data_IF_013085523201
#
_entry.id   IF_013085523201
#
_cell.length_a   1.000
_cell.length_b   1.000
_cell.length_c   1.000
_cell.angle_alpha   90.00
_cell.angle_beta   90.00
_cell.angle_gamma   90.00
#
_symmetry.space_group_name_H-M   'P 1'
#
loop_
_entity.id
_entity.type
_entity.pdbx_description
1 polymer ?
#
# COMPACT_ATOMS: atom_id res chain seq x y z
N UNK A 1 17.32 -17.53 -1.49
CA UNK A 1 17.21 -16.24 -0.44
C UNK A 1 17.97 -16.19 0.55
N UNK A 2 18.48 -17.38 1.54
CA UNK A 2 18.79 -17.63 2.11
C UNK A 2 20.28 -18.45 2.03
N UNK A 3 21.46 -18.27 2.69
CA UNK A 3 22.08 -19.21 2.33
C UNK A 3 21.66 -20.74 3.14
N UNK A 4 20.72 -21.33 3.81
CA UNK A 4 20.10 -22.41 4.36
C UNK A 4 19.58 -23.03 3.46
N UNK A 5 18.86 -22.20 2.27
CA UNK A 5 17.99 -22.90 1.16
C UNK A 5 16.16 -23.10 1.84
N UNK A 6 16.48 -22.66 2.88
CA UNK A 6 14.73 -22.85 3.55
C UNK A 6 13.78 -22.48 2.70
N UNK A 7 13.75 -21.72 1.70
CA UNK A 7 12.50 -21.05 0.48
C UNK A 7 13.03 -21.09 -0.38
N UNK A 8 12.52 -21.94 -1.66
CA UNK A 8 12.52 -22.53 -2.98
C UNK A 8 11.47 -21.42 -3.53
N UNK A 9 11.95 -20.84 -4.32
CA UNK A 9 10.79 -20.22 -5.82
C UNK A 9 11.43 -20.23 -6.71
N UNK A 10 10.60 -20.72 -8.08
CA UNK A 10 10.55 -20.80 -9.43
C UNK A 10 10.08 -20.38 -9.88
N UNK A 11 10.71 -19.49 -11.08
CA UNK A 11 10.61 -17.97 -11.64
C UNK A 11 9.77 -18.85 -12.88
N UNK A 12 8.31 -18.81 -12.82
CA UNK A 12 7.19 -19.66 -14.35
C UNK A 12 7.03 -18.62 -15.31
N UNK A 13 7.27 -17.13 -15.28
CA UNK A 13 7.48 -16.32 -16.53
C UNK A 13 7.73 -14.93 -15.89
N UNK A 14 8.14 -14.33 -17.20
CA UNK A 14 8.58 -13.30 -17.34
C UNK A 14 7.51 -12.18 -17.73
N UNK A 15 7.38 -11.47 -17.18
CA UNK A 15 6.16 -10.38 -17.47
C UNK A 15 6.53 -9.00 -18.25
N UNK A 16 6.23 -8.54 -18.89
CA UNK A 16 6.58 -7.61 -20.11
C UNK A 16 6.77 -6.78 -19.66
N UNK A 17 6.76 -6.18 -18.52
CA UNK A 17 6.80 -5.29 -17.65
C UNK A 17 8.03 -5.39 -16.62
N UNK A 18 9.16 -5.52 -16.88
CA UNK A 18 10.09 -5.54 -15.46
C UNK A 18 10.00 -6.37 -14.41
N UNK A 19 9.14 -7.66 -14.41
CA UNK A 19 8.41 -8.23 -13.57
C UNK A 19 8.57 -9.65 -13.36
N UNK A 20 8.58 -10.53 -12.61
CA UNK A 20 8.70 -11.93 -12.48
C UNK A 20 7.56 -12.67 -11.81
N UNK A 21 6.90 -13.55 -12.58
CA UNK A 21 5.96 -14.14 -11.38
C UNK A 21 6.82 -15.63 -11.38
N UNK A 22 6.20 -15.63 -9.18
CA UNK A 22 7.30 -16.68 -9.25
C UNK A 22 6.50 -17.66 -8.05
N UNK A 23 6.57 -19.37 -8.28
CA UNK A 23 6.51 -20.14 -7.76
C UNK A 23 6.72 -20.38 -5.84
N UNK A 24 6.10 -20.31 -5.53
CA UNK A 24 6.95 -20.78 -4.20
C UNK A 24 6.72 -22.32 -3.74
N UNK A 25 7.96 -23.08 -3.93
CA UNK A 25 7.58 -24.37 -3.15
C UNK A 25 8.13 -24.80 -2.01
N UNK A 26 7.10 -25.21 -1.34
CA UNK A 26 7.27 -25.21 0.08
C UNK A 26 5.98 -26.62 0.78
N UNK A 27 6.80 -27.52 1.58
CA UNK A 27 6.05 -28.67 2.14
C UNK A 27 4.99 -28.31 3.68
N UNK A 28 5.23 -26.92 3.88
CA UNK A 28 4.56 -26.61 4.87
C UNK A 28 3.08 -26.51 4.64
N UNK A 29 2.56 -25.91 5.88
CA UNK A 29 1.03 -25.15 6.10
C UNK A 29 1.12 -23.69 5.68
N UNK A 30 0.20 -23.02 4.73
CA UNK A 30 0.05 -21.87 4.60
C UNK A 30 0.78 -20.79 5.76
N UNK A 31 -0.07 -21.33 6.68
CA UNK A 31 0.39 -20.31 7.69
C UNK A 31 2.35 -20.12 8.40
N UNK A 32 3.15 -21.32 8.33
CA UNK A 32 3.69 -21.20 8.37
C UNK A 32 4.91 -20.89 7.39
N UNK A 33 4.35 -20.99 6.29
CA UNK A 33 5.03 -20.31 4.65
C UNK A 33 5.09 -19.07 5.00
N UNK A 34 3.54 -18.59 5.11
CA UNK A 34 3.52 -17.14 5.31
C UNK A 34 4.42 -16.70 6.74
N UNK A 35 4.54 -16.88 7.76
CA UNK A 35 5.64 -16.59 8.57
C UNK A 35 7.28 -16.69 8.51
N UNK A 36 7.27 -17.59 7.78
CA UNK A 36 8.90 -17.81 7.24
C UNK A 36 9.15 -16.75 6.10
N UNK A 37 8.39 -16.68 5.37
CA UNK A 37 8.43 -15.47 4.12
C UNK A 37 8.54 -14.21 5.26
N UNK A 38 7.75 -13.36 6.25
CA UNK A 38 7.49 -12.58 6.76
C UNK A 38 9.20 -12.59 7.59
N UNK A 39 9.43 -13.72 8.33
CA UNK A 39 11.05 -13.81 8.95
C UNK A 39 12.15 -13.13 7.91
N UNK A 40 11.87 -13.76 6.64
CA UNK A 40 12.84 -12.99 5.62
C UNK A 40 13.10 -11.62 4.94
N UNK A 41 11.57 -11.36 4.86
CA UNK A 41 11.44 -9.84 4.48
C UNK A 41 12.00 -8.68 5.54
N UNK A 42 11.98 -7.61 5.30
CA UNK A 42 12.67 -6.02 5.54
C UNK A 42 11.55 -5.15 5.15
N UNK A 43 11.76 -4.25 6.35
CA UNK A 43 10.87 -2.65 5.97
C UNK A 43 11.23 -2.34 4.72
N UNK A 44 10.37 -1.48 3.58
CA UNK A 44 10.91 -1.38 2.30
C UNK A 44 11.47 0.70 2.67
N UNK A 45 12.03 0.54 3.58
CA UNK A 45 12.78 2.04 4.12
C UNK A 45 12.96 2.62 2.85
N UNK A 46 12.85 4.30 2.53
CA UNK A 46 13.61 5.26 1.90
C UNK A 46 14.97 5.03 1.87
N UNK A 47 15.95 5.10 0.88
CA UNK A 47 17.17 5.23 0.58
C UNK A 47 18.05 6.12 1.55
N UNK A 48 17.19 7.57 1.98
CA UNK A 48 18.00 8.24 2.51
C UNK A 48 18.27 7.59 3.93
N UNK A 49 17.34 7.01 4.55
CA UNK A 49 16.94 6.39 5.45
C UNK A 49 18.22 5.41 6.44
N UNK A 50 17.92 4.52 5.17
CA UNK A 50 19.16 3.34 5.14
C UNK A 50 20.25 3.81 4.95
N UNK A 51 20.92 4.90 3.69
CA UNK A 51 21.96 5.17 3.46
C UNK A 51 22.97 6.20 5.43
N UNK A 52 22.06 6.56 5.83
CA UNK A 52 22.25 7.40 6.80
C UNK A 52 22.35 6.08 8.68
N UNK A 53 22.19 5.01 8.38
CA UNK A 53 22.63 3.99 9.27
C UNK A 53 23.63 3.77 9.12
N UNK A 54 23.97 3.44 10.88
CA UNK A 54 25.40 2.58 10.91
C UNK A 54 25.66 1.32 9.95
N UNK A 55 26.34 0.45 9.47
CA UNK A 55 26.37 -0.39 8.89
C UNK A 55 27.08 -1.48 9.44
N UNK A 56 26.58 -2.83 9.61
CA UNK A 56 27.48 -3.79 10.30
C UNK A 56 28.96 -3.88 9.92
N UNK A 57 29.92 -4.23 10.75
CA UNK A 57 30.78 -5.00 9.83
C UNK A 57 31.50 -5.74 8.96
N UNK A 58 31.75 -5.96 7.75
CA UNK A 58 31.60 -6.24 6.85
C UNK A 58 30.42 -6.60 5.70
N UNK A 59 29.79 -5.04 6.25
CA UNK A 59 28.16 -5.18 4.70
C UNK A 59 28.60 -3.70 4.31
N UNK A 60 27.98 -4.00 3.09
CA UNK A 60 27.92 -3.25 1.99
C UNK A 60 26.79 -1.91 2.65
N UNK A 61 25.89 -2.30 2.72
CA UNK A 61 24.62 -1.63 2.83
C UNK A 61 24.15 -1.85 4.38
N UNK A 62 23.30 -0.58 5.35
CA UNK A 62 22.64 -0.69 6.28
C UNK A 62 21.34 -1.53 6.17
N UNK A 63 20.54 -2.65 6.88
CA UNK A 63 19.81 -2.77 6.99
C UNK A 63 18.43 -2.54 7.77
N UNK A 64 17.36 -3.02 7.33
CA UNK A 64 16.02 -2.71 8.16
C UNK A 64 16.19 -3.16 9.39
N UNK A 65 15.53 -2.78 10.74
CA UNK A 65 15.35 -3.22 12.12
C UNK A 65 14.16 -3.97 12.31
N UNK A 66 14.23 -4.39 13.29
CA UNK A 66 12.84 -5.28 13.86
C UNK A 66 12.07 -4.54 14.18
N UNK A 67 12.13 -2.86 14.89
CA UNK A 67 11.05 -1.97 15.18
C UNK A 67 10.91 -1.25 13.68
N UNK A 68 11.55 -1.35 12.55
CA UNK A 68 11.12 -1.13 11.40
C UNK A 68 9.51 -1.33 10.61
N UNK A 69 9.40 -2.27 10.70
CA UNK A 69 7.77 -3.04 10.38
C UNK A 69 7.10 -2.35 11.32
N UNK A 70 7.33 -2.26 12.65
CA UNK A 70 6.26 -1.64 13.15
C UNK A 70 6.18 0.16 12.96
N UNK A 71 7.16 0.81 12.87
CA UNK A 71 7.39 2.47 12.51
C UNK A 71 7.20 2.59 11.10
N UNK A 72 7.38 1.51 10.70
CA UNK A 72 7.06 2.01 9.09
C UNK A 72 5.76 1.23 8.35
N UNK A 73 4.58 1.06 9.36
CA UNK A 73 3.32 0.67 9.21
C UNK A 73 2.26 1.44 9.58
N UNK A 74 1.51 2.30 8.91
CA UNK A 74 0.40 3.13 9.06
C UNK A 74 -0.40 2.09 10.36
N UNK A 75 -1.25 3.43 11.12
CA UNK A 75 -2.60 2.75 11.81
C UNK A 75 -3.96 2.45 11.15
N UNK A 76 -4.04 2.93 9.60
CA UNK A 76 -4.60 2.46 8.72
C UNK A 76 -5.02 1.17 7.64
N UNK A 77 -3.71 0.61 8.12
CA UNK A 77 -3.46 -1.12 7.47
C UNK A 77 -4.13 -1.73 8.09
N UNK A 78 -4.85 -2.54 7.30
CA UNK A 78 -5.91 -3.61 7.95
C UNK A 78 -5.58 -4.77 6.81
N UNK A 79 -5.67 -5.11 5.60
CA UNK A 79 -5.83 -6.05 4.50
C UNK A 79 -4.42 -6.19 3.94
N UNK A 80 -4.09 -7.17 4.00
CA UNK A 80 -2.26 -7.02 3.29
C UNK A 80 -2.84 -7.09 1.43
N UNK A 81 -1.90 -6.77 0.95
CA UNK A 81 -2.23 -6.82 -0.79
C UNK A 81 -1.46 -5.23 -1.62
N UNK A 82 -1.24 -4.66 -0.55
CA UNK A 82 -0.26 -3.42 -1.13
C UNK A 82 1.13 -3.67 -1.31
N UNK A 83 1.92 -3.39 -2.66
CA UNK A 83 3.33 -3.06 -2.55
C UNK A 83 3.87 -1.93 -2.32
N UNK A 84 3.41 -0.86 -1.98
CA UNK A 84 3.71 0.20 -1.57
C UNK A 84 3.83 0.64 -0.29
N UNK A 85 5.53 1.92 -0.51
CA UNK A 85 5.36 2.30 1.31
C UNK A 85 4.23 3.23 1.42
N UNK A 86 3.40 3.28 2.46
CA UNK A 86 2.97 4.06 3.07
C UNK A 86 2.68 5.91 3.66
N UNK A 87 3.90 6.48 2.82
CA UNK A 87 4.77 7.57 3.03
C UNK A 87 3.27 8.68 4.21
N UNK A 88 2.55 8.82 2.76
CA UNK A 88 1.72 10.02 3.45
C UNK A 88 0.71 9.72 4.68
N UNK A 89 0.44 8.58 4.90
CA UNK A 89 -0.48 8.37 6.10
C UNK A 89 0.41 7.90 7.46
N UNK A 90 1.89 7.97 7.71
CA UNK A 90 2.74 7.86 8.14
C UNK A 90 2.39 9.04 9.38
N UNK A 91 2.01 10.31 8.59
CA UNK A 91 1.93 11.76 9.65
C UNK A 91 0.82 11.21 10.52
N UNK A 92 -0.38 10.16 10.09
CA UNK A 92 -1.81 10.08 10.87
C UNK A 92 -0.57 8.84 12.56
N UNK A 93 -1.48 9.69 13.76
CA UNK A 93 -1.30 8.79 14.40
C UNK A 93 -2.84 8.00 15.27
N UNK A 94 -2.87 7.33 15.80
CA UNK A 94 -4.30 7.24 16.94
C UNK A 94 -4.69 8.39 17.64
N UNK A 95 -3.30 8.44 18.16
CA UNK A 95 -3.94 9.86 18.89
C UNK A 95 -4.56 11.18 18.15
N UNK A 96 -4.08 11.62 16.87
CA UNK A 96 -4.64 12.52 16.33
C UNK A 96 -5.75 11.72 15.78
N UNK A 97 -5.96 10.83 14.96
CA UNK A 97 -7.79 10.17 14.63
C UNK A 97 -8.55 10.22 15.94
N UNK A 98 -8.19 10.09 17.10
CA UNK A 98 -8.94 10.56 18.17
C UNK A 98 -9.44 12.27 18.20
N UNK A 99 -8.35 12.56 18.53
CA UNK A 99 -8.49 14.01 18.11
C UNK A 99 -9.36 14.68 17.21
N UNK A 100 -9.64 14.17 16.31
CA UNK A 100 -10.24 14.96 14.86
C UNK A 100 -11.94 14.36 15.20
N UNK A 101 -11.82 13.08 15.60
CA UNK A 101 -13.18 12.45 16.01
C UNK A 101 -13.66 13.64 17.05
N UNK A 102 -12.74 13.52 18.20
CA UNK A 102 -13.36 14.30 19.16
C UNK A 102 -13.92 15.94 18.64
N UNK A 103 -13.30 16.17 17.83
CA UNK A 103 -13.59 18.17 16.99
C UNK A 103 -14.65 17.61 16.05
N UNK A 104 -15.75 16.58 15.67
CA UNK A 104 -16.51 16.32 14.80
C UNK A 104 -16.35 15.69 13.74
N UNK A 105 -14.39 15.50 13.53
CA UNK A 105 -14.13 15.26 11.29
C UNK A 105 -14.72 14.01 11.54
N UNK A 106 -14.91 12.78 10.62
CA UNK A 106 -15.60 12.06 10.47
C UNK A 106 -15.07 11.43 9.26
N UNK A 107 -14.43 10.03 9.55
CA UNK A 107 -13.17 9.42 9.01
C UNK A 107 -13.94 8.46 8.10
N UNK A 108 -13.60 8.72 6.78
CA UNK A 108 -14.64 7.26 6.19
C UNK A 108 -13.29 6.62 5.63
N UNK A 109 -12.82 5.47 5.50
CA UNK A 109 -12.35 4.31 5.48
C UNK A 109 -12.27 3.56 4.18
N UNK A 110 -11.16 3.46 3.04
CA UNK A 110 -11.52 2.50 1.98
C UNK A 110 -10.27 1.78 1.90
N UNK A 111 -10.45 0.83 0.97
CA UNK A 111 -9.45 -0.09 0.93
C UNK A 111 -8.62 -0.23 -1.10
N UNK A 112 -7.18 0.49 -0.55
CA UNK A 112 -6.90 0.31 -1.83
C UNK A 112 -5.44 -0.77 -1.81
N UNK A 113 -5.28 -1.79 -2.82
CA UNK A 113 -4.26 -2.86 -3.13
C UNK A 113 -3.32 -1.96 -4.33
N UNK A 114 -2.61 -1.04 -3.85
CA UNK A 114 -1.45 -0.12 -4.77
C UNK A 114 -0.35 -1.53 -5.08
N UNK A 115 -0.33 -1.18 -6.79
CA UNK A 115 0.14 -2.62 -7.18
C UNK A 115 1.66 -1.97 -7.80
N UNK A 116 2.41 -2.72 -8.74
CA UNK A 116 3.61 -2.42 -9.15
C UNK A 116 3.75 -1.02 -10.28
N UNK A 117 2.73 -0.74 -10.71
CA UNK A 117 2.29 0.46 -11.72
C UNK A 117 2.97 1.75 -11.35
N UNK A 118 3.15 1.41 -9.38
CA UNK A 118 3.51 3.06 -9.38
C UNK A 118 4.78 3.35 -9.23
N UNK A 119 5.64 2.39 -10.11
CA UNK A 119 7.44 1.66 -9.77
C UNK A 119 7.11 1.73 -11.52
N UNK A 120 6.63 1.89 -12.19
CA UNK A 120 6.56 2.14 -13.88
C UNK A 120 6.88 3.10 -14.33
N UNK A 121 7.64 3.41 -15.41
CA UNK A 121 7.88 4.61 -15.96
C UNK A 121 6.87 5.09 -16.69
N UNK A 122 7.26 6.49 -17.48
CA UNK A 122 6.11 6.95 -18.30
C UNK A 122 7.05 6.66 -19.81
N UNK A 123 6.71 5.40 -20.46
CA UNK A 123 7.53 5.04 -21.46
C UNK A 123 6.71 5.83 -23.02
N UNK A 124 5.96 6.28 -22.74
CA UNK A 124 4.92 6.62 -24.24
C UNK A 124 5.11 8.15 -24.32
N UNK A 125 5.73 8.91 -25.47
CA UNK A 125 5.53 10.38 -25.86
C UNK A 125 4.54 10.66 -25.77
N UNK A 126 3.07 10.16 -26.07
CA UNK A 126 2.19 10.70 -25.87
C UNK A 126 1.16 9.73 -24.48
N UNK A 127 1.10 10.96 -23.86
CA UNK A 127 0.31 10.47 -22.55
C UNK A 127 -0.93 9.74 -22.45
N UNK A 128 -1.68 9.96 -23.46
CA UNK A 128 -2.89 9.61 -23.71
C UNK A 128 -3.39 8.54 -24.09
N UNK A 129 -1.86 7.43 -24.63
CA UNK A 129 -1.24 5.86 -24.84
C UNK A 129 -0.71 5.43 -23.87
N UNK A 130 -0.36 6.13 -22.57
CA UNK A 130 -0.03 5.45 -21.67
C UNK A 130 -1.51 4.57 -20.63
N UNK A 131 -1.44 3.35 -20.63
CA UNK A 131 -2.36 2.57 -19.91
C UNK A 131 -1.35 2.50 -18.43
N UNK A 132 -2.62 2.64 -17.19
CA UNK A 132 -2.01 2.21 -16.03
C UNK A 132 -2.36 1.07 -15.70
N UNK A 133 -2.10 0.48 -14.74
CA UNK A 133 -1.79 -0.90 -13.81
C UNK A 133 -3.61 -1.10 -13.43
N UNK A 134 -4.15 -2.11 -13.68
CA UNK A 134 -5.30 -2.20 -12.66
C UNK A 134 -4.78 -2.37 -10.99
N UNK A 135 -5.68 -2.20 -10.15
CA UNK A 135 -5.23 -2.42 -8.89
C UNK A 135 -6.81 -2.19 -8.11
N UNK A 136 -6.64 -3.38 -7.15
CA UNK A 136 -7.91 -4.18 -6.61
C UNK A 136 -8.22 -2.41 -5.77
N UNK A 137 -9.92 -2.57 -5.30
CA UNK A 137 -9.84 -1.69 -4.41
C UNK A 137 -11.41 -1.88 -4.30
N UNK A 138 -12.11 -1.82 -2.31
CA UNK A 138 -12.94 -1.43 -2.14
C UNK A 138 -13.47 -0.16 -1.22
N UNK A 139 -15.02 0.18 -1.92
CA UNK A 139 -15.22 1.41 -1.08
C UNK A 139 -17.02 1.01 -0.80
N UNK A 140 -17.38 0.59 0.64
CA UNK A 140 -18.45 0.47 1.06
C UNK A 140 -19.22 1.53 1.36
N UNK A 141 -20.59 0.68 1.27
CA UNK A 141 -22.01 1.37 2.05
C UNK A 141 -21.33 2.64 2.44
N UNK A 142 -20.95 2.42 3.83
CA UNK A 142 -20.63 3.13 4.99
C UNK A 142 -19.64 4.31 4.28
N UNK A 143 -18.80 4.02 3.93
CA UNK A 143 -18.15 5.10 3.31
C UNK A 143 -18.75 6.01 2.45
N UNK A 144 -19.87 5.50 1.27
CA UNK A 144 -20.12 6.27 0.32
C UNK A 144 -21.04 6.88 1.37
N UNK A 145 -21.72 6.56 2.41
CA UNK A 145 -22.91 7.51 2.54
C UNK A 145 -22.08 8.46 3.38
N UNK A 146 -21.32 8.32 4.31
CA UNK A 146 -19.98 9.15 5.29
C UNK A 146 -19.83 10.50 4.11
N UNK A 147 -19.38 10.02 3.20
CA UNK A 147 -18.45 11.15 1.99
C UNK A 147 -19.80 12.09 1.17
N UNK A 148 -20.91 11.20 1.13
CA UNK A 148 -22.11 11.66 0.36
C UNK A 148 -23.04 12.73 0.94
N UNK A 149 -23.30 12.10 2.37
CA UNK A 149 -23.88 13.17 3.32
C UNK A 149 -23.60 14.54 3.27
N UNK A 150 -22.25 14.33 4.05
CA UNK A 150 -21.34 15.59 4.11
C UNK A 150 -20.91 16.18 2.89
N UNK A 151 -21.06 16.04 1.71
CA UNK A 151 -20.80 16.79 0.41
C UNK A 151 -22.69 17.21 0.11
N UNK A 152 -23.17 16.81 0.39
CA UNK A 152 -24.86 17.16 0.45
C UNK A 152 -25.20 18.22 1.88
N UNK A 153 -24.60 18.47 2.57
CA UNK A 153 -24.71 18.90 3.37
C UNK A 153 -23.84 20.19 3.42
N UNK A 154 -22.97 20.59 2.38
CA UNK A 154 -21.96 21.93 1.61
C UNK A 154 -20.94 21.70 2.55
N UNK A 155 -20.49 20.67 3.47
CA UNK A 155 -19.06 20.42 4.35
C UNK A 155 -17.97 19.96 3.09
N UNK A 156 -16.47 19.66 3.46
CA UNK A 156 -15.52 19.43 2.99
C UNK A 156 -15.42 18.14 3.06
N UNK A 157 -14.89 17.71 1.68
CA UNK A 157 -14.25 16.39 2.61
C UNK A 157 -12.57 16.19 1.56
N UNK A 158 -11.84 15.81 2.58
CA UNK A 158 -10.80 15.65 2.36
C UNK A 158 -10.02 14.18 2.23
N UNK A 159 -9.40 13.94 1.07
CA UNK A 159 -8.45 12.75 0.40
C UNK A 159 -7.37 12.61 1.03
N UNK A 160 -6.94 11.60 2.09
CA UNK A 160 -5.34 11.49 2.62
C UNK A 160 -4.84 10.62 1.91
N UNK A 161 -3.97 11.09 0.97
CA UNK A 161 -2.80 10.53 -0.15
C UNK A 161 -3.45 10.29 -1.96
N UNK A 162 -2.68 10.12 -2.16
CA UNK A 162 -2.70 10.20 -3.88
C UNK A 162 -3.56 9.08 -3.90
N UNK A 163 -4.00 7.90 -3.79
CA UNK A 163 -4.16 6.49 -3.71
C UNK A 163 -5.70 6.64 -3.71
N UNK A 164 -5.88 7.48 -2.10
CA UNK A 164 -7.63 8.24 -2.25
C UNK A 164 -8.05 8.54 -2.81
N UNK A 165 -7.24 9.64 -3.85
CA UNK A 165 -7.76 10.55 -4.53
C UNK A 165 -8.08 9.60 -5.71
N UNK A 166 -7.43 8.82 -6.22
CA UNK A 166 -7.24 7.71 -7.43
C UNK A 166 -8.85 7.00 -7.29
N UNK A 167 -8.82 6.17 -6.16
CA UNK A 167 -9.76 5.22 -5.75
C UNK A 167 -11.03 6.33 -5.91
N UNK A 168 -11.38 7.57 -5.29
CA UNK A 168 -12.60 7.97 -5.20
C UNK A 168 -12.83 8.75 -6.51
N UNK A 169 -12.05 9.28 -7.00
CA UNK A 169 -12.30 9.63 -8.79
C UNK A 169 -12.42 8.65 -9.32
N UNK A 170 -12.12 7.32 -9.03
CA UNK A 170 -12.57 5.98 -9.99
C UNK A 170 -13.96 5.71 -9.68
N UNK A 171 -14.44 5.79 -8.67
CA UNK A 171 -15.59 5.22 -8.17
C UNK A 171 -16.69 6.90 -7.78
N UNK A 172 -16.55 7.90 -8.45
CA UNK A 172 -17.52 8.94 -8.29
C UNK A 172 -18.37 8.92 -9.61
N UNK A 173 -19.66 9.00 -9.80
CA UNK A 173 -20.44 8.96 -10.57
C UNK A 173 -20.85 10.19 -11.39
N UNK A 174 -21.47 9.83 -12.10
CA UNK A 174 -22.19 11.39 -13.22
C UNK A 174 -22.67 12.34 -12.00
N UNK A 175 -23.64 12.14 -11.52
CA UNK A 175 -24.12 13.17 -10.55
C UNK A 175 -23.23 13.84 -9.37
N UNK A 176 -21.57 13.05 -9.02
CA UNK A 176 -21.07 13.79 -8.66
C UNK A 176 -21.15 12.96 -6.83
N UNK A 177 -21.31 12.12 -7.03
CA UNK A 177 -21.93 11.05 -5.77
C UNK A 177 -20.56 9.70 -6.12
N UNK A 178 -20.10 9.41 -4.46
CA UNK A 178 -19.35 8.17 -4.40
C UNK A 178 -19.92 7.35 -4.52
N UNK A 179 -19.94 6.10 -5.03
CA UNK A 179 -20.34 5.11 -5.34
C UNK A 179 -19.71 3.62 -4.56
N UNK A 180 -20.03 2.83 -4.32
CA UNK A 180 -19.84 1.04 -3.42
C UNK A 180 -19.20 0.91 -5.19
N UNK A 181 -17.72 0.08 -4.37
CA UNK A 181 -16.73 -0.51 -5.06
C UNK A 181 -16.26 -1.92 -4.61
N UNK A 182 -16.45 -2.93 -5.49
CA UNK A 182 -15.82 -4.20 -5.10
C UNK A 182 -14.94 -4.86 -6.01
#
# INVERSE_FOLDING_TARGET
FDESGSMVAEVIDNTTSRGRTLRFLYDCSHEEFKRELYALGEAPLPRYIIDNRPKNAGEDFAHADADDLENFQTVFAKYEGAVTAPGTNLHFSEHLMKMLEIKGIHAAYITLHCGLGNFHDIEVEDLTKHKMDSEEMHISAEACKIVNETKQAGHHVCAVGASVVKATETAVGTDGMLKEYE
#
